data_IF_571343932656
#
_entry.id   IF_571343932656
#
_cell.length_a   1.000
_cell.length_b   1.000
_cell.length_c   1.000
_cell.angle_alpha   90.00
_cell.angle_beta   90.00
_cell.angle_gamma   90.00
#
_symmetry.space_group_name_H-M   'P 1'
#
loop_
_entity.id
_entity.type
_entity.pdbx_description
1 polymer ?
#
# COMPACT_ATOMS: atom_id res chain seq x y z
N UNK A 1 45.38 19.50 -60.48
CA UNK A 1 44.42 19.05 -59.26
C UNK A 1 43.62 17.60 -60.73
N UNK A 2 43.85 16.61 -60.53
CA UNK A 2 42.58 15.73 -60.55
C UNK A 2 42.17 14.89 -58.76
N UNK A 3 41.27 14.97 -58.11
CA UNK A 3 40.98 14.10 -56.70
C UNK A 3 41.31 13.07 -56.33
N UNK A 4 41.44 12.28 -55.59
CA UNK A 4 41.51 11.17 -55.26
C UNK A 4 40.68 10.79 -54.86
N UNK A 5 40.48 8.86 -55.07
CA UNK A 5 39.03 8.31 -54.28
C UNK A 5 39.17 8.55 -52.57
N UNK A 6 38.01 8.15 -52.11
CA UNK A 6 38.05 7.44 -50.94
C UNK A 6 36.67 6.89 -50.88
N UNK A 7 36.39 5.74 -50.45
CA UNK A 7 34.99 4.91 -49.91
C UNK A 7 34.09 5.01 -49.34
N UNK A 8 33.22 4.89 -48.90
CA UNK A 8 32.56 4.09 -47.96
C UNK A 8 31.82 4.54 -46.83
N UNK A 9 30.68 5.16 -46.64
CA UNK A 9 29.99 5.76 -45.17
C UNK A 9 28.77 5.46 -45.34
N UNK A 10 28.08 4.36 -45.44
CA UNK A 10 26.90 3.93 -45.34
C UNK A 10 26.10 4.61 -44.18
N UNK A 11 25.51 5.32 -43.97
CA UNK A 11 24.67 6.24 -43.09
C UNK A 11 22.83 5.55 -43.11
N UNK A 12 23.22 4.16 -42.54
CA UNK A 12 21.69 3.65 -42.07
C UNK A 12 20.85 4.74 -41.53
N UNK A 13 19.94 5.19 -42.39
CA UNK A 13 18.67 6.35 -41.84
C UNK A 13 17.84 5.36 -40.94
N UNK A 14 18.15 5.42 -39.24
CA UNK A 14 17.12 5.10 -38.57
C UNK A 14 15.53 5.26 -38.64
N UNK A 15 14.79 4.31 -38.90
CA UNK A 15 13.28 4.72 -38.84
C UNK A 15 12.86 5.07 -37.65
N UNK A 16 12.72 6.41 -37.50
CA UNK A 16 12.62 6.70 -36.37
C UNK A 16 10.37 6.32 -35.91
N UNK A 17 10.31 5.28 -35.90
CA UNK A 17 9.41 4.56 -35.35
C UNK A 17 8.34 5.54 -34.95
N UNK A 18 7.14 5.71 -35.52
CA UNK A 18 5.93 6.66 -35.44
C UNK A 18 5.52 6.11 -33.72
N UNK A 19 6.27 7.45 -33.15
CA UNK A 19 5.68 7.20 -31.46
C UNK A 19 3.86 7.36 -31.48
N UNK A 20 3.32 5.92 -31.05
CA UNK A 20 1.82 6.18 -31.46
C UNK A 20 1.09 7.00 -29.97
N UNK A 21 0.53 7.35 -30.59
CA UNK A 21 -0.17 8.48 -29.78
C UNK A 21 -0.89 7.95 -28.17
N UNK A 22 0.37 8.57 -27.26
CA UNK A 22 -0.18 7.98 -25.95
C UNK A 22 -1.91 8.70 -25.89
N UNK A 23 -2.79 7.87 -25.59
CA UNK A 23 -4.38 8.42 -25.07
C UNK A 23 -4.32 9.01 -23.66
N UNK A 24 -4.02 10.22 -23.58
CA UNK A 24 -3.55 10.93 -22.37
C UNK A 24 -5.32 11.28 -22.21
N UNK A 25 -5.34 10.16 -21.19
CA UNK A 25 -6.63 10.43 -20.75
C UNK A 25 -6.46 11.86 -19.75
N UNK A 26 -6.53 12.72 -19.85
CA UNK A 26 -6.57 13.77 -19.00
C UNK A 26 -7.52 14.23 -19.16
N UNK A 27 -8.96 14.22 -18.07
CA UNK A 27 -10.26 14.51 -17.38
C UNK A 27 -11.39 13.68 -17.40
N UNK A 28 -11.70 13.15 -16.47
CA UNK A 28 -12.64 12.95 -16.27
C UNK A 28 -12.21 12.85 -14.82
N UNK A 29 -12.91 13.54 -13.23
CA UNK A 29 -13.16 13.19 -12.00
C UNK A 29 -14.23 12.00 -11.66
N UNK A 30 -14.47 10.98 -11.98
CA UNK A 30 -14.80 9.85 -11.77
C UNK A 30 -14.08 9.38 -10.75
N UNK A 31 -14.28 9.24 -9.40
CA UNK A 31 -14.39 8.24 -8.50
C UNK A 31 -14.97 7.03 -9.25
N UNK A 32 -13.78 6.01 -9.22
CA UNK A 32 -13.53 4.66 -9.62
C UNK A 32 -14.78 3.94 -8.15
N UNK A 33 -15.35 3.56 -8.92
CA UNK A 33 -16.73 2.62 -8.33
C UNK A 33 -16.03 1.62 -6.97
N UNK A 34 -15.08 2.08 -6.96
CA UNK A 34 -14.12 0.90 -5.25
C UNK A 34 -13.26 1.65 -5.02
N UNK A 35 -13.30 3.13 -5.29
CA UNK A 35 -12.12 3.46 -3.82
C UNK A 35 -12.55 4.21 -2.80
N UNK A 36 -11.92 4.36 -1.64
CA UNK A 36 -12.32 5.50 -1.11
C UNK A 36 -10.82 6.21 -0.28
N UNK A 37 -11.39 7.49 -0.03
CA UNK A 37 -10.51 8.09 0.72
C UNK A 37 -9.54 8.23 1.78
N UNK A 38 -8.38 7.83 1.98
CA UNK A 38 -7.75 7.36 3.54
C UNK A 38 -8.17 8.46 4.31
N UNK A 39 -8.57 8.51 5.61
CA UNK A 39 -8.65 8.99 7.03
C UNK A 39 -7.74 9.20 7.32
N UNK A 40 -6.26 8.53 7.46
CA UNK A 40 -5.03 9.18 7.54
C UNK A 40 -4.70 10.42 6.84
N UNK A 41 -3.91 9.63 5.98
CA UNK A 41 -3.36 10.76 5.03
C UNK A 41 -4.04 11.56 3.46
N UNK A 42 -5.60 10.86 3.83
CA UNK A 42 -6.50 11.29 2.57
C UNK A 42 -5.93 11.39 1.06
N UNK A 43 -5.06 10.52 0.83
CA UNK A 43 -4.87 9.73 -1.14
C UNK A 43 -6.31 9.15 -0.95
N UNK A 44 -6.10 9.16 -2.20
CA UNK A 44 -7.57 7.91 -2.72
C UNK A 44 -6.88 6.48 -2.83
N UNK A 45 -7.56 5.26 -2.41
CA UNK A 45 -7.16 4.37 -2.18
C UNK A 45 -8.09 3.26 -2.93
N UNK A 46 -7.63 2.13 -3.79
CA UNK A 46 -8.27 1.53 -4.60
C UNK A 46 -8.22 0.55 -3.47
N UNK A 47 -9.34 0.02 -3.55
CA UNK A 47 -10.09 -1.11 -3.24
C UNK A 47 -9.82 -2.41 -3.52
N UNK A 48 -9.01 -2.42 -5.18
CA UNK A 48 -8.62 -3.70 -5.74
C UNK A 48 -7.25 -3.78 -5.34
N UNK A 49 -6.81 -4.55 -4.55
CA UNK A 49 -5.70 -5.08 -3.81
C UNK A 49 -4.84 -6.39 -4.38
N UNK A 50 -3.80 -6.89 -4.44
CA UNK A 50 -3.26 -8.22 -4.99
C UNK A 50 -3.06 -8.50 -3.57
N UNK A 51 -3.59 -10.00 -3.83
CA UNK A 51 -3.75 -11.22 -2.52
C UNK A 51 -4.92 -10.75 -1.74
N UNK A 52 -6.05 -9.70 -1.60
CA UNK A 52 -6.92 -9.42 -0.21
C UNK A 52 -8.41 -8.84 -1.49
N UNK A 53 -9.32 -9.78 -1.17
CA UNK A 53 -10.55 -8.98 -1.50
C UNK A 53 -11.40 -7.98 -1.01
N UNK A 54 -10.98 -8.05 0.44
CA UNK A 54 -11.45 -6.92 1.36
C UNK A 54 -10.40 -6.05 1.96
N UNK A 55 -10.02 -4.91 1.33
CA UNK A 55 -9.03 -4.31 1.50
C UNK A 55 -9.84 -3.18 2.43
N UNK A 56 -8.93 -2.94 3.87
CA UNK A 56 -9.59 -2.18 4.56
C UNK A 56 -8.26 -1.17 5.18
N UNK A 57 -7.51 -1.12 4.68
CA UNK A 57 -6.58 -0.28 5.39
C UNK A 57 -5.75 0.35 4.01
N UNK A 58 -5.48 2.15 4.10
CA UNK A 58 -4.67 2.33 3.21
C UNK A 58 -3.03 1.80 2.83
N UNK A 59 -2.54 1.35 1.57
CA UNK A 59 -1.13 1.03 1.29
C UNK A 59 -0.30 1.74 1.75
N UNK A 60 -0.35 3.13 1.84
CA UNK A 60 0.56 4.25 2.24
C UNK A 60 0.94 4.21 3.62
N UNK A 61 -0.02 4.12 4.42
CA UNK A 61 0.05 5.01 5.79
C UNK A 61 -0.41 3.54 6.81
N UNK A 62 -1.25 3.03 6.49
CA UNK A 62 -1.82 1.51 6.50
C UNK A 62 -2.72 1.59 8.07
N UNK A 63 -3.44 2.57 8.37
CA UNK A 63 -4.57 3.50 8.71
C UNK A 63 -5.84 2.93 7.94
N UNK A 64 -6.77 2.34 8.81
CA UNK A 64 -8.23 1.40 8.34
C UNK A 64 -9.50 2.71 8.98
N UNK A 65 -10.38 2.26 8.93
CA UNK A 65 -11.90 2.81 9.07
C UNK A 65 -12.34 1.63 9.33
N UNK A 66 -13.32 1.52 11.42
CA UNK A 66 -13.67 0.76 11.68
C UNK A 66 -15.17 0.61 11.06
N UNK A 67 -15.44 0.05 9.83
CA UNK A 67 -16.19 -0.35 8.98
C UNK A 67 -16.58 -1.84 9.27
N UNK A 68 -15.98 -2.73 9.32
CA UNK A 68 -16.43 -4.34 10.03
C UNK A 68 -16.90 -4.76 11.13
N UNK A 69 -18.05 -5.14 11.32
CA UNK A 69 -17.84 -5.99 12.51
C UNK A 69 -17.22 -7.10 12.64
N UNK A 70 -17.49 -8.77 12.55
CA UNK A 70 -17.25 -9.59 13.38
C UNK A 70 -16.64 -10.87 11.73
N UNK A 71 -17.26 -10.50 10.17
CA UNK A 71 -17.11 -10.93 9.35
C UNK A 71 -16.25 -9.15 8.51
N UNK A 72 -15.00 -9.85 7.89
CA UNK A 72 -14.22 -9.29 7.54
C UNK A 72 -15.22 -8.74 5.75
N UNK A 73 -14.96 -7.50 5.77
CA UNK A 73 -16.20 -7.00 4.69
C UNK A 73 -17.27 -6.45 4.40
N UNK A 74 -18.18 -7.04 6.15
CA UNK A 74 -19.40 -7.08 5.84
C UNK A 74 -19.52 -5.39 6.37
N UNK A 75 -19.31 -4.93 6.33
CA UNK A 75 -19.15 -3.14 6.78
C UNK A 75 -20.30 -2.53 7.21
N UNK A 76 -20.40 -3.58 8.19
CA UNK A 76 -21.78 -3.48 8.95
C UNK A 76 -21.76 -2.96 10.47
N UNK A 77 -20.01 -2.04 10.41
CA UNK A 77 -20.10 -1.31 12.04
C UNK A 77 -20.65 -0.04 11.72
N UNK A 78 -21.30 0.70 13.25
CA UNK A 78 -21.73 1.90 13.27
C UNK A 78 -20.66 2.61 13.67
N UNK A 79 -19.57 2.33 14.53
CA UNK A 79 -18.10 3.33 14.81
C UNK A 79 -17.64 3.98 14.08
N UNK A 80 -17.06 3.60 12.67
CA UNK A 80 -16.77 4.70 11.93
C UNK A 80 -15.40 5.60 12.21
N UNK A 81 -14.69 4.95 13.40
CA UNK A 81 -13.47 5.38 14.27
C UNK A 81 -12.39 5.48 13.37
N UNK A 82 -11.19 6.17 13.42
CA UNK A 82 -9.81 5.52 12.49
C UNK A 82 -9.39 4.61 13.52
N UNK A 83 -9.03 3.75 13.15
CA UNK A 83 -8.28 2.54 12.97
C UNK A 83 -6.90 2.64 13.24
N UNK A 84 -5.87 2.82 14.00
CA UNK A 84 -4.24 2.96 13.84
C UNK A 84 -3.84 1.60 13.86
N UNK A 85 -2.83 1.25 12.87
CA UNK A 85 -1.99 -0.44 12.58
C UNK A 85 -0.64 -0.21 13.98
N UNK A 86 -1.40 -1.03 15.07
CA UNK A 86 -0.51 -1.15 15.99
C UNK A 86 0.72 -2.39 15.85
N UNK A 87 0.51 -3.59 15.13
CA UNK A 87 1.54 -4.54 14.98
C UNK A 87 1.13 -5.24 13.60
N UNK A 88 2.15 -6.29 13.38
CA UNK A 88 1.91 -7.20 12.65
C UNK A 88 2.00 -8.28 13.23
N UNK A 89 1.32 -9.81 12.80
CA UNK A 89 1.47 -10.39 13.23
C UNK A 89 1.39 -11.62 12.31
N UNK A 90 1.60 -12.87 12.02
CA UNK A 90 2.08 -13.90 11.51
C UNK A 90 1.39 -15.00 11.69
N UNK A 91 0.94 -15.90 10.91
CA UNK A 91 -0.16 -17.08 10.99
C UNK A 91 0.62 -18.01 10.63
N UNK A 92 0.28 -19.18 11.09
CA UNK A 92 0.90 -20.46 10.63
C UNK A 92 1.23 -21.30 9.57
N UNK A 93 0.48 -20.69 8.41
CA UNK A 93 1.07 -20.85 7.09
C UNK A 93 1.69 -19.96 6.26
N UNK A 94 2.07 -18.84 6.96
CA UNK A 94 3.07 -17.58 6.81
C UNK A 94 2.42 -16.50 6.24
N UNK A 95 1.03 -16.50 6.36
CA UNK A 95 0.53 -14.89 6.21
C UNK A 95 0.65 -14.19 6.97
N UNK A 96 1.30 -12.77 6.11
CA UNK A 96 0.67 -11.57 7.24
C UNK A 96 -0.27 -10.36 7.09
N UNK A 97 -0.60 -10.25 8.49
CA UNK A 97 -2.01 -9.53 8.92
C UNK A 97 -0.87 -8.15 9.54
N UNK A 98 -1.84 -7.40 9.21
CA UNK A 98 -2.07 -6.06 9.97
C UNK A 98 -2.89 -6.26 10.93
N UNK A 99 -2.43 -5.78 12.77
CA UNK A 99 -3.31 -5.61 13.78
C UNK A 99 -3.83 -4.26 14.00
N UNK A 100 -5.09 -3.69 13.81
CA UNK A 100 -5.21 -2.71 14.07
C UNK A 100 -6.42 -2.52 15.11
N UNK A 101 -6.39 -1.56 15.38
CA UNK A 101 -6.54 -0.94 16.75
C UNK A 101 -7.74 0.21 16.48
N UNK A 102 -8.96 0.51 17.02
CA UNK A 102 -9.95 1.05 16.94
C UNK A 102 -9.48 2.53 17.78
N UNK A 103 -9.29 3.46 17.34
CA UNK A 103 -9.36 4.81 18.19
C UNK A 103 -10.61 5.37 18.87
N UNK A 104 -11.62 4.67 18.49
CA UNK A 104 -12.93 5.21 19.06
C UNK A 104 -13.65 4.18 20.18
N UNK A 105 -13.36 3.13 20.17
CA UNK A 105 -14.06 1.69 21.06
C UNK A 105 -12.96 0.84 21.28
N UNK A 106 -11.96 1.19 21.24
CA UNK A 106 -10.72 -0.31 21.03
C UNK A 106 -10.55 -1.09 21.15
N UNK A 107 -11.82 -1.57 19.96
CA UNK A 107 -11.40 -3.08 18.98
C UNK A 107 -10.29 -3.31 17.96
N UNK A 108 -9.93 -4.75 18.19
CA UNK A 108 -9.06 -4.87 17.48
C UNK A 108 -9.57 -6.04 15.85
N UNK A 109 -8.89 -5.54 15.22
CA UNK A 109 -9.36 -6.24 14.11
C UNK A 109 -7.69 -6.69 13.33
N UNK A 110 -7.64 -7.99 12.41
CA UNK A 110 -6.75 -8.52 11.76
C UNK A 110 -6.88 -8.31 10.55
N UNK A 111 -6.15 -7.66 9.87
CA UNK A 111 -6.77 -7.40 8.11
C UNK A 111 -5.11 -7.97 7.41
N UNK A 112 -5.37 -8.57 6.43
CA UNK A 112 -4.32 -9.20 5.33
C UNK A 112 -3.12 -8.37 4.74
N UNK A 113 -2.28 -8.43 4.78
CA UNK A 113 -1.49 -7.18 3.83
C UNK A 113 -1.46 -7.43 2.60
N UNK A 114 -2.03 -6.59 1.71
CA UNK A 114 -1.89 -6.40 0.27
C UNK A 114 -0.33 -6.45 -0.73
N UNK A 115 -0.42 -7.00 -1.46
CA UNK A 115 0.88 -6.85 -2.64
C UNK A 115 1.11 -5.45 -2.60
N UNK A 116 0.53 -4.48 -2.73
CA UNK A 116 0.41 -3.11 -2.69
C UNK A 116 0.85 -2.49 -1.70
N UNK A 117 0.64 -2.77 -0.57
CA UNK A 117 1.46 -2.69 0.54
C UNK A 117 2.67 -1.62 0.97
N UNK A 118 3.04 -0.57 1.54
CA UNK A 118 3.91 -0.17 1.61
C UNK A 118 5.51 -1.00 2.47
N UNK A 119 6.23 -1.61 1.90
CA UNK A 119 7.42 -2.46 2.55
C UNK A 119 7.67 -1.76 3.84
N UNK A 120 8.05 -0.56 3.18
CA UNK A 120 8.85 0.35 4.47
C UNK A 120 7.85 0.65 5.69
N UNK A 121 6.65 0.91 5.83
CA UNK A 121 5.69 1.20 6.73
C UNK A 121 5.51 -0.15 7.72
N UNK A 122 5.61 -1.47 6.85
CA UNK A 122 5.08 -2.24 7.19
C UNK A 122 6.59 -2.90 8.16
N UNK A 123 7.54 -2.63 7.55
CA UNK A 123 8.89 -3.09 8.39
C UNK A 123 9.51 -1.92 9.47
N UNK A 124 8.28 -0.58 9.52
CA UNK A 124 9.00 0.30 10.66
C UNK A 124 7.76 -0.31 11.51
N UNK A 125 6.96 -0.73 11.33
CA UNK A 125 5.63 -1.21 12.27
C UNK A 125 5.80 -2.54 12.63
N UNK A 126 6.83 -3.61 12.50
CA UNK A 126 7.35 -4.87 12.70
C UNK A 126 8.40 -4.55 13.91
N UNK A 127 9.24 -3.40 13.51
CA UNK A 127 10.18 -3.48 14.38
C UNK A 127 10.19 -2.45 15.29
N UNK A 128 8.82 -1.82 15.40
CA UNK A 128 8.47 -1.19 16.26
C UNK A 128 8.80 -1.36 17.62
N UNK A 129 8.64 -2.59 18.60
CA UNK A 129 9.11 -2.98 19.66
C UNK A 129 10.33 -2.82 20.12
N UNK A 130 11.19 -3.31 18.86
CA UNK A 130 12.85 -3.05 18.60
C UNK A 130 13.22 -2.01 19.11
N UNK A 131 12.76 -0.50 18.76
CA UNK A 131 13.02 0.57 18.85
C UNK A 131 12.29 1.39 20.26
N UNK A 132 11.70 1.16 20.75
CA UNK A 132 11.82 1.34 22.19
C UNK A 132 12.30 0.56 23.54
N UNK A 133 13.29 1.00 23.37
CA UNK A 133 14.28 0.49 24.61
C UNK A 133 13.72 0.37 26.19
N UNK A 134 13.11 1.13 26.52
CA UNK A 134 12.38 1.15 27.94
C UNK A 134 11.03 0.04 28.02
N UNK A 135 10.60 -0.46 27.44
CA UNK A 135 9.95 -1.54 27.31
C UNK A 135 10.47 -2.64 27.50
N UNK A 136 11.61 -3.14 26.76
CA UNK A 136 12.84 -3.85 27.05
C UNK A 136 13.44 -4.40 28.48
N UNK A 137 13.53 -2.80 29.36
CA UNK A 137 14.17 -3.09 30.57
C UNK A 137 13.03 -3.21 31.45
N UNK A 138 11.49 -2.85 31.34
CA UNK A 138 10.55 -3.56 32.10
C UNK A 138 10.45 -4.71 32.13
N UNK A 139 10.08 -5.33 30.74
CA UNK A 139 9.90 -6.91 30.97
C UNK A 139 10.82 -7.82 31.44
N UNK A 140 12.26 -7.61 31.32
CA UNK A 140 13.27 -8.16 31.95
C UNK A 140 13.39 -7.94 33.75
N UNK A 141 12.50 -7.21 34.10
CA UNK A 141 12.93 -6.70 35.79
C UNK A 141 11.61 -6.91 36.25
N UNK A 142 10.88 -7.76 35.69
CA UNK A 142 9.34 -8.80 36.27
C UNK A 142 9.27 -10.23 35.68
N UNK A 143 10.27 -10.53 35.16
CA UNK A 143 10.80 -12.29 35.84
C UNK A 143 11.70 -12.59 36.78
#
# INVERSE_FOLDING_TARGET
MPRRANNSGARTHTSRRPQRPKDVLHQQGGHRRHDFRCVGCRLDVSLDAPGTSHRNHCPNCLASLHVDRRIPGDRAATCRGRMEALSVSVRPDGEWMIIHQCRSCGELSANRIAGDDNALALMRLALKPLRDTGLAHRTLLQL
#
